data_IF_057614390286
#
_entry.id   IF_057614390286
#
_cell.length_a   1.000
_cell.length_b   1.000
_cell.length_c   1.000
_cell.angle_alpha   90.00
_cell.angle_beta   90.00
_cell.angle_gamma   90.00
#
_symmetry.space_group_name_H-M   'P 1'
#
loop_
_entity.id
_entity.type
_entity.pdbx_description
1 polymer ?
#
# COMPACT_ATOMS: atom_id res chain seq x y z
N UNK A 1 16.87 -7.90 -40.36
CA UNK A 1 15.68 -8.51 -39.49
C UNK A 1 16.05 -8.76 -38.30
N UNK A 2 15.71 -8.56 -36.52
CA UNK A 2 16.00 -8.94 -35.64
C UNK A 2 15.12 -10.06 -35.36
N UNK A 3 15.82 -11.12 -34.86
CA UNK A 3 15.40 -12.54 -34.56
C UNK A 3 14.85 -12.26 -32.86
N UNK A 4 14.33 -13.06 -32.59
CA UNK A 4 13.76 -12.88 -31.09
C UNK A 4 13.74 -13.82 -30.62
N UNK A 5 14.48 -14.44 -29.14
CA UNK A 5 14.25 -15.45 -28.98
C UNK A 5 13.36 -15.24 -26.99
N UNK A 6 12.58 -15.83 -26.66
CA UNK A 6 12.00 -15.69 -25.90
C UNK A 6 11.76 -16.86 -24.96
N UNK A 7 12.14 -16.91 -23.43
CA UNK A 7 12.45 -18.14 -23.02
C UNK A 7 10.89 -19.03 -22.51
N UNK A 8 9.71 -17.89 -21.91
CA UNK A 8 8.31 -18.21 -21.61
C UNK A 8 7.69 -16.87 -22.57
N UNK A 9 7.46 -16.81 -23.88
CA UNK A 9 6.20 -15.74 -24.28
C UNK A 9 5.12 -15.50 -24.31
N UNK A 10 4.73 -16.11 -23.31
CA UNK A 10 3.39 -16.14 -22.77
C UNK A 10 3.24 -15.64 -21.28
N UNK A 11 3.73 -15.57 -20.52
CA UNK A 11 3.67 -15.49 -18.62
C UNK A 11 4.42 -14.08 -18.41
N UNK A 12 3.54 -13.16 -18.08
CA UNK A 12 4.65 -11.74 -17.77
C UNK A 12 4.23 -12.46 -15.75
N UNK A 13 5.53 -12.66 -15.27
CA UNK A 13 5.31 -13.01 -13.52
C UNK A 13 4.85 -11.28 -13.35
N UNK A 14 4.45 -11.33 -12.01
CA UNK A 14 4.35 -9.94 -11.44
C UNK A 14 5.46 -9.70 -10.17
N UNK A 15 5.76 -8.57 -10.17
CA UNK A 15 6.64 -8.22 -9.37
C UNK A 15 6.51 -8.74 -7.88
N UNK A 16 5.49 -8.49 -7.68
CA UNK A 16 4.46 -8.72 -6.27
C UNK A 16 3.52 -8.48 -5.87
N UNK A 17 2.77 -9.67 -4.91
CA UNK A 17 2.00 -9.18 -4.62
C UNK A 17 1.80 -9.98 -3.15
N UNK A 18 1.16 -8.77 -2.23
CA UNK A 18 1.14 -8.22 -1.20
C UNK A 18 -0.56 -8.32 -0.45
N UNK A 19 -0.71 -9.00 0.67
CA UNK A 19 -1.72 -8.45 1.53
C UNK A 19 -2.01 -8.31 2.57
N UNK A 20 -2.91 -7.00 2.85
CA UNK A 20 -3.04 -6.63 4.18
C UNK A 20 -4.78 -6.97 4.55
N UNK A 21 -4.83 -7.16 6.21
CA UNK A 21 -5.79 -7.66 6.51
C UNK A 21 -6.48 -6.20 7.47
N UNK A 22 -7.71 -6.23 7.91
CA UNK A 22 -8.28 -5.69 8.90
C UNK A 22 -8.13 -6.71 9.97
N UNK A 23 -8.61 -5.97 11.42
CA UNK A 23 -8.30 -6.57 12.65
C UNK A 23 -8.66 -7.72 12.43
N UNK A 24 -10.25 -8.24 12.58
CA UNK A 24 -11.42 -9.27 11.97
C UNK A 24 -11.31 -9.77 10.73
N UNK A 25 -10.63 -9.54 10.04
CA UNK A 25 -9.65 -10.42 8.75
C UNK A 25 -11.59 -10.32 7.77
N UNK A 26 -12.15 -9.50 8.07
CA UNK A 26 -13.80 -9.11 7.16
C UNK A 26 -13.25 -8.48 6.03
N UNK A 27 -12.02 -7.69 5.85
CA UNK A 27 -11.90 -7.27 4.60
C UNK A 27 -9.74 -7.16 4.65
N UNK A 28 -9.87 -7.05 3.34
CA UNK A 28 -8.13 -7.32 2.75
C UNK A 28 -8.24 -6.53 1.99
N UNK A 29 -6.95 -5.88 1.16
CA UNK A 29 -6.58 -4.86 0.23
C UNK A 29 -5.23 -5.76 -0.09
N UNK A 30 -5.73 -6.24 -1.73
CA UNK A 30 -4.86 -7.59 -2.41
C UNK A 30 -3.82 -5.92 -2.81
N UNK A 31 -3.05 -5.69 -3.16
CA UNK A 31 -1.78 -4.98 -3.62
C UNK A 31 -1.05 -5.84 -4.79
N UNK A 32 -0.87 -5.48 -5.89
CA UNK A 32 -0.55 -6.28 -6.53
C UNK A 32 0.54 -5.45 -7.91
N UNK A 33 1.95 -5.26 -7.83
CA UNK A 33 2.66 -4.86 -8.44
C UNK A 33 2.99 -5.41 -9.68
N UNK A 34 2.73 -4.65 -10.64
CA UNK A 34 2.24 -5.12 -12.57
C UNK A 34 4.14 -5.09 -12.77
N UNK A 35 4.18 -6.16 -13.81
CA UNK A 35 5.44 -5.68 -14.66
C UNK A 35 4.77 -5.36 -15.89
N UNK A 36 3.71 -5.11 -16.32
CA UNK A 36 2.69 -4.73 -17.38
C UNK A 36 1.67 -4.09 -17.26
N UNK A 37 1.50 -2.61 -17.22
CA UNK A 37 0.24 -1.86 -17.01
C UNK A 37 -1.20 -2.12 -17.97
N UNK A 38 -0.60 -2.49 -19.30
CA UNK A 38 -1.92 -2.46 -20.13
C UNK A 38 -2.79 -4.08 -19.69
N UNK A 39 -1.80 -5.58 -19.08
CA UNK A 39 -2.81 -6.29 -18.69
C UNK A 39 -3.23 -5.93 -16.80
N UNK A 40 -2.19 -5.21 -16.38
CA UNK A 40 -3.05 -4.73 -15.19
C UNK A 40 -4.18 -4.00 -14.82
N UNK A 41 -4.56 -3.02 -16.44
CA UNK A 41 -5.64 -2.19 -16.34
C UNK A 41 -6.84 -3.18 -17.33
N UNK A 42 -6.58 -3.91 -17.87
CA UNK A 42 -7.00 -5.30 -18.15
C UNK A 42 -8.40 -5.63 -16.84
N UNK A 43 -7.22 -6.33 -16.11
CA UNK A 43 -7.44 -6.69 -14.86
C UNK A 43 -8.45 -6.16 -13.96
N UNK A 44 -7.72 -5.00 -13.72
CA UNK A 44 -8.61 -4.34 -12.93
C UNK A 44 -10.16 -3.86 -13.24
N UNK A 45 -10.46 -4.16 -14.77
CA UNK A 45 -11.34 -3.60 -15.08
C UNK A 45 -12.58 -4.90 -15.04
N UNK A 46 -11.97 -5.87 -15.49
CA UNK A 46 -12.51 -7.10 -14.90
C UNK A 46 -12.58 -7.46 -13.87
N UNK A 47 -11.91 -7.72 -12.78
CA UNK A 47 -11.64 -8.53 -11.53
C UNK A 47 -13.02 -7.38 -10.82
N UNK A 48 -12.52 -6.30 -11.31
CA UNK A 48 -13.80 -5.14 -10.54
C UNK A 48 -15.32 -5.99 -10.69
N UNK A 49 -15.58 -6.32 -11.03
CA UNK A 49 -16.76 -7.13 -11.11
C UNK A 49 -17.22 -8.28 -10.46
N UNK A 50 -16.15 -9.03 -9.71
CA UNK A 50 -15.93 -10.30 -8.65
C UNK A 50 -16.76 -9.65 -7.95
N UNK A 51 -17.87 -10.12 -7.12
CA UNK A 51 -18.95 -9.96 -6.06
C UNK A 51 -18.12 -9.52 -4.77
N UNK A 52 -16.79 -9.68 -4.23
CA UNK A 52 -15.99 -9.57 -3.70
C UNK A 52 -15.38 -8.60 -3.16
N UNK A 53 -15.34 -8.00 -4.32
CA UNK A 53 -14.46 -6.36 -4.71
C UNK A 53 -15.32 -5.25 -4.44
N UNK A 54 -14.81 -4.57 -3.61
CA UNK A 54 -15.19 -3.40 -2.94
C UNK A 54 -15.12 -2.59 -3.23
N UNK A 55 -13.61 -1.98 -3.95
CA UNK A 55 -13.35 -1.06 -4.26
C UNK A 55 -12.06 -1.38 -5.55
N UNK A 56 -11.64 -0.51 -6.52
CA UNK A 56 -10.45 -0.89 -7.02
C UNK A 56 -9.34 0.45 -7.41
N UNK A 57 -8.47 0.41 -7.21
CA UNK A 57 -7.36 1.86 -7.69
C UNK A 57 -6.38 1.47 -8.27
N UNK A 58 -5.91 2.09 -9.16
CA UNK A 58 -4.69 2.11 -9.86
C UNK A 58 -3.61 2.73 -9.01
N UNK A 59 -2.33 3.09 -8.95
CA UNK A 59 -1.84 3.57 -8.25
C UNK A 59 0.09 3.41 -8.51
N UNK A 60 0.49 4.18 -9.41
CA UNK A 60 1.76 3.67 -10.21
C UNK A 60 1.67 2.80 -11.37
N UNK A 61 2.80 1.82 -11.02
CA UNK A 61 2.47 0.37 -11.41
C UNK A 61 1.64 -0.45 -10.78
N UNK A 62 0.80 -0.43 -9.40
CA UNK A 62 0.02 -0.97 -8.80
C UNK A 62 -1.54 -0.92 -9.08
N UNK A 63 -2.19 -2.07 -8.68
CA UNK A 63 -3.42 -2.21 -9.25
C UNK A 63 -3.13 -2.63 -7.35
N UNK A 64 -4.75 -2.35 -6.71
CA UNK A 64 -5.04 -2.52 -5.32
C UNK A 64 -6.64 -2.67 -5.65
N UNK A 65 -6.99 -3.86 -4.76
CA UNK A 65 -8.61 -4.41 -5.30
C UNK A 65 -8.50 -4.14 -3.12
N UNK A 66 -9.86 -3.64 -2.68
CA UNK A 66 -10.28 -3.56 -1.84
C UNK A 66 -11.15 -4.77 -1.83
N UNK A 67 -11.48 -6.21 -0.55
CA UNK A 67 -12.15 -6.99 -0.94
C UNK A 67 -12.61 -7.35 0.42
N UNK A 68 -14.08 -7.98 0.17
CA UNK A 68 -14.60 -8.67 1.76
C UNK A 68 -13.86 -9.62 1.62
N UNK A 69 -13.52 -10.62 2.36
CA UNK A 69 -12.89 -11.74 2.65
C UNK A 69 -14.39 -12.96 2.23
N UNK A 70 -13.97 -14.31 2.13
CA UNK A 70 -14.94 -15.30 1.79
C UNK A 70 -14.52 -16.11 0.30
N UNK A 71 -16.04 -15.89 -0.09
CA UNK A 71 -15.98 -17.25 -1.18
C UNK A 71 -17.18 -16.13 -1.91
N UNK A 72 -16.78 -16.45 -3.50
CA UNK A 72 -18.49 -15.96 -3.88
C UNK A 72 -18.48 -16.61 -5.35
N UNK A 73 -19.65 -17.15 -6.02
CA UNK A 73 -19.28 -17.57 -8.12
C UNK A 73 -19.37 -16.56 -8.46
N UNK A 74 -18.21 -17.09 -9.30
CA UNK A 74 -18.13 -15.83 -10.69
C UNK A 74 -19.04 -16.51 -11.88
N UNK A 75 -19.73 -15.48 -12.20
CA UNK A 75 -20.27 -15.35 -13.08
C UNK A 75 -19.29 -15.23 -15.18
N UNK A 76 -18.54 -15.86 -15.42
CA UNK A 76 -17.50 -15.50 -15.76
C UNK A 76 -18.14 -15.57 -17.53
N UNK A 77 -17.90 -14.14 -17.98
CA UNK A 77 -18.68 -13.76 -19.78
C UNK A 77 -17.17 -13.07 -20.39
N UNK A 78 -17.03 -14.46 -21.66
CA UNK A 78 -16.34 -13.59 -22.66
C UNK A 78 -16.26 -12.26 -22.62
N UNK A 79 -14.59 -11.41 -22.84
CA UNK A 79 -15.45 -9.81 -23.02
C UNK A 79 -15.63 -8.90 -22.19
N UNK A 80 -16.60 -9.55 -20.82
CA UNK A 80 -17.22 -8.29 -20.41
C UNK A 80 -16.49 -8.84 -18.93
N UNK A 81 -16.85 -9.79 -18.49
CA UNK A 81 -16.63 -10.34 -16.97
C UNK A 81 -15.25 -11.77 -16.61
N UNK A 82 -14.59 -11.14 -18.17
CA UNK A 82 -13.45 -12.65 -18.49
C UNK A 82 -13.06 -12.92 -17.23
N UNK A 83 -12.50 -12.43 -16.41
CA UNK A 83 -11.78 -13.10 -15.29
C UNK A 83 -12.06 -12.29 -13.91
N UNK A 84 -11.67 -12.83 -12.85
CA UNK A 84 -12.23 -12.35 -11.76
C UNK A 84 -11.65 -13.13 -9.98
N UNK A 85 -11.89 -12.51 -9.33
CA UNK A 85 -11.16 -13.08 -7.65
C UNK A 85 -12.63 -14.16 -6.98
N UNK A 86 -12.54 -15.32 -6.91
CA UNK A 86 -13.31 -15.99 -6.61
C UNK A 86 -13.57 -16.63 -5.25
N UNK A 87 -12.72 -16.04 -4.65
CA UNK A 87 -12.43 -16.10 -3.21
C UNK A 87 -11.07 -15.95 -2.48
N UNK A 88 -11.15 -14.88 -0.87
CA UNK A 88 -9.97 -14.62 -0.47
C UNK A 88 -10.10 -14.87 0.89
N UNK A 89 -9.42 -15.85 1.35
CA UNK A 89 -9.67 -16.64 2.56
C UNK A 89 -8.66 -16.82 3.43
N UNK A 90 -8.52 -16.05 4.79
CA UNK A 90 -7.57 -16.13 5.94
C UNK A 90 -7.29 -17.38 6.59
N UNK A 91 -6.55 -17.88 6.80
CA UNK A 91 -6.40 -19.03 7.41
C UNK A 91 -4.80 -18.73 8.17
N UNK A 92 -5.33 -18.14 9.90
CA UNK A 92 -4.23 -18.13 10.34
C UNK A 92 -3.01 -16.74 10.47
N UNK A 93 -1.72 -16.42 9.59
CA UNK A 93 -0.34 -16.18 9.30
C UNK A 93 -1.35 -16.27 7.68
N UNK A 94 -1.64 -16.87 6.98
CA UNK A 94 -1.53 -16.99 5.63
C UNK A 94 -3.03 -16.59 5.06
N UNK A 95 -3.04 -16.42 3.85
CA UNK A 95 -4.48 -15.82 2.84
C UNK A 95 -4.40 -16.43 1.76
N UNK A 96 -5.44 -17.24 1.25
CA UNK A 96 -5.26 -17.57 0.37
C UNK A 96 -6.43 -16.85 -0.79
N UNK A 97 -5.55 -16.72 -2.40
CA UNK A 97 -6.79 -16.41 -2.84
C UNK A 97 -6.50 -16.69 -4.17
N UNK A 98 -7.80 -17.02 -5.08
CA UNK A 98 -8.42 -17.77 -5.28
C UNK A 98 -9.05 -17.06 -6.84
N UNK A 99 -8.44 -16.72 -7.98
CA UNK A 99 -8.18 -16.53 -9.14
C UNK A 99 -9.52 -17.43 -10.66
N UNK A 100 -9.98 -16.77 -10.72
CA UNK A 100 -10.46 -18.11 -12.35
C UNK A 100 -10.69 -16.83 -13.44
N UNK A 101 -10.67 -17.17 -14.51
CA UNK A 101 -10.84 -16.68 -15.90
C UNK A 101 -10.59 -17.65 -17.05
N UNK A 102 -11.20 -16.81 -18.28
CA UNK A 102 -10.95 -17.01 -19.12
C UNK A 102 -10.39 -17.16 -20.36
N UNK A 103 -9.95 -18.17 -21.85
CA UNK A 103 -8.99 -17.37 -22.34
C UNK A 103 -7.46 -17.20 -22.01
N UNK A 104 -7.10 -15.85 -22.44
CA UNK A 104 -5.81 -15.06 -21.96
C UNK A 104 -5.98 -14.70 -20.65
N UNK A 105 -7.37 -14.44 -20.54
CA UNK A 105 -7.58 -13.65 -18.56
C UNK A 105 -7.06 -15.12 -17.81
N UNK A 106 -7.09 -16.57 -18.04
CA UNK A 106 -6.97 -17.39 -17.71
C UNK A 106 -5.38 -18.06 -17.30
N UNK A 107 -4.99 -17.02 -17.82
CA UNK A 107 -3.17 -17.23 -17.89
C UNK A 107 -2.52 -16.14 -16.45
N UNK A 108 -3.31 -15.07 -16.55
CA UNK A 108 -3.24 -14.27 -15.99
C UNK A 108 -3.66 -14.79 -14.76
N UNK A 109 -4.83 -15.25 -14.45
CA UNK A 109 -5.51 -16.40 -13.23
C UNK A 109 -4.60 -17.04 -12.65
N UNK A 110 -3.49 -17.28 -13.03
CA UNK A 110 -3.00 -18.80 -13.12
C UNK A 110 -1.25 -18.27 -12.84
N UNK A 111 -0.37 -18.39 -14.12
CA UNK A 111 1.10 -18.43 -14.48
C UNK A 111 1.39 -16.76 -13.84
N UNK A 112 0.94 -15.73 -14.39
CA UNK A 112 1.62 -14.44 -14.18
C UNK A 112 1.80 -14.44 -12.47
N UNK A 113 0.64 -14.60 -11.41
CA UNK A 113 0.23 -14.38 -9.96
C UNK A 113 0.93 -14.88 -9.41
N UNK A 114 1.23 -16.45 -9.90
CA UNK A 114 1.82 -17.44 -9.30
C UNK A 114 3.05 -17.48 -8.86
N UNK A 115 3.68 -16.32 -9.66
CA UNK A 115 5.69 -16.50 -9.50
C UNK A 115 5.85 -15.38 -9.03
N UNK A 116 5.00 -14.51 -8.52
CA UNK A 116 5.07 -13.01 -8.20
C UNK A 116 5.69 -13.10 -6.81
N UNK A 117 6.84 -12.08 -6.44
CA UNK A 117 7.25 -12.16 -4.78
C UNK A 117 6.33 -12.04 -4.10
N UNK A 118 6.53 -12.71 -3.06
CA UNK A 118 5.12 -12.62 -1.73
C UNK A 118 4.58 -13.89 -1.68
N UNK A 119 4.14 -14.70 -3.23
CA UNK A 119 3.70 -15.95 -2.93
C UNK A 119 4.59 -16.81 -2.49
N UNK A 120 4.21 -17.70 -1.10
CA UNK A 120 4.50 -18.69 -0.81
C UNK A 120 4.43 -19.80 -1.80
N UNK A 121 3.23 -20.20 -2.00
CA UNK A 121 2.80 -21.57 -2.91
C UNK A 121 1.62 -21.31 -3.56
N UNK A 122 1.51 -21.63 -4.46
CA UNK A 122 0.05 -22.08 -5.66
C UNK A 122 0.35 -23.36 -5.91
N UNK A 123 -1.42 -23.24 -6.24
CA UNK A 123 -2.31 -24.21 -7.21
C UNK A 123 -2.22 -24.09 -8.61
N UNK A 124 -2.39 -24.17 -9.87
CA UNK A 124 -2.51 -23.68 -11.12
C UNK A 124 -3.34 -25.07 -11.99
N UNK A 125 -4.10 -24.77 -12.89
CA UNK A 125 -4.98 -25.35 -13.48
C UNK A 125 -4.37 -25.11 -14.79
N UNK A 126 -4.27 -25.70 -16.36
CA UNK A 126 -3.88 -25.46 -17.17
C UNK A 126 -4.50 -24.19 -17.41
N UNK A 127 -4.06 -23.42 -18.53
CA UNK A 127 -4.71 -22.02 -19.28
C UNK A 127 -4.56 -21.91 -20.57
N UNK A 128 -4.95 -20.50 -21.31
CA UNK A 128 -5.08 -19.97 -22.18
C UNK A 128 -5.77 -21.10 -23.31
N UNK A 129 -5.78 -21.04 -24.82
CA UNK A 129 -6.35 -21.61 -26.07
C UNK A 129 -8.15 -21.57 -25.78
N UNK A 130 -8.41 -20.72 -25.08
CA UNK A 130 -9.84 -20.42 -25.04
C UNK A 130 -10.68 -21.35 -23.81
N UNK A 131 -9.53 -21.78 -23.13
CA UNK A 131 -9.74 -22.72 -21.72
C UNK A 131 -10.58 -21.80 -20.37
N UNK A 132 -11.38 -22.14 -19.61
CA UNK A 132 -11.43 -21.75 -18.18
C UNK A 132 -10.59 -22.03 -17.17
N UNK A 133 -9.56 -21.48 -16.71
CA UNK A 133 -8.53 -21.51 -15.68
C UNK A 133 -8.67 -21.26 -14.38
N UNK A 134 -8.22 -21.65 -13.66
CA UNK A 134 -8.42 -21.40 -12.09
C UNK A 134 -6.56 -21.59 -11.76
N UNK A 135 -6.35 -20.36 -10.69
CA UNK A 135 -5.19 -20.33 -9.78
C UNK A 135 -5.50 -20.05 -8.37
N UNK A 136 -4.72 -20.70 -7.51
CA UNK A 136 -5.23 -20.39 -6.16
C UNK A 136 -3.43 -19.90 -5.85
N UNK A 137 -3.16 -18.87 -5.32
CA UNK A 137 -1.89 -18.66 -4.63
C UNK A 137 -2.20 -18.02 -2.81
N UNK A 138 -1.34 -18.80 -2.07
CA UNK A 138 -1.19 -18.06 -0.86
C UNK A 138 0.13 -17.09 -0.63
N UNK A 139 -0.63 -16.04 -0.24
CA UNK A 139 0.75 -15.14 0.95
C UNK A 139 0.55 -14.77 2.20
N UNK A 140 1.49 -14.67 2.57
CA UNK A 140 1.49 -14.28 3.87
C UNK A 140 0.29 -13.34 4.86
N UNK A 141 -0.70 -13.03 5.91
CA UNK A 141 -1.48 -12.17 6.23
C UNK A 141 -0.47 -11.01 6.45
N UNK A 142 -0.73 -10.01 6.80
CA UNK A 142 -0.10 -8.68 6.78
C UNK A 142 -0.53 -7.68 7.66
N UNK A 143 -0.62 -6.90 8.78
CA UNK A 143 -0.63 -5.48 9.21
C UNK A 143 -0.25 -4.70 8.50
N UNK A 144 -1.31 -3.35 8.25
CA UNK A 144 -1.02 -2.39 7.80
C UNK A 144 -0.04 -1.47 8.61
N UNK A 145 1.04 -0.72 8.38
CA UNK A 145 1.47 -0.08 9.67
C UNK A 145 1.78 0.91 8.43
N UNK A 146 1.19 2.09 9.39
CA UNK A 146 1.13 3.71 8.53
C UNK A 146 2.45 4.36 9.49
N UNK A 147 3.49 5.32 8.44
CA UNK A 147 4.30 5.78 9.01
C UNK A 147 4.79 7.26 8.83
N UNK A 148 4.48 8.01 9.64
CA UNK A 148 4.13 9.75 8.92
C UNK A 148 5.57 10.36 9.33
N UNK A 149 6.16 11.31 8.40
CA UNK A 149 7.60 11.58 8.86
C UNK A 149 7.25 12.96 8.84
N UNK A 150 7.95 13.60 9.40
CA UNK A 150 7.90 15.57 8.70
C UNK A 150 9.36 16.39 9.38
N UNK A 151 9.70 17.19 8.83
CA UNK A 151 10.68 18.15 9.02
C UNK A 151 12.18 17.30 9.28
N UNK A 152 12.31 16.94 8.55
CA UNK A 152 13.59 15.92 8.32
C UNK A 152 14.95 17.28 7.69
N UNK A 153 14.51 18.29 6.96
CA UNK A 153 15.46 18.92 6.12
C UNK A 153 15.30 20.02 6.72
N UNK A 154 16.52 20.83 6.44
CA UNK A 154 16.39 22.61 6.23
C UNK A 154 16.38 23.28 5.42
N UNK A 155 16.64 24.82 5.58
CA UNK A 155 16.95 25.43 4.14
C UNK A 155 17.81 25.16 3.22
N UNK A 156 18.73 24.58 4.36
CA UNK A 156 20.19 24.60 3.27
C UNK A 156 20.15 22.95 2.94
N UNK A 157 19.56 22.19 3.19
CA UNK A 157 20.03 20.95 3.07
C UNK A 157 18.97 19.45 3.35
N UNK A 158 18.60 18.42 2.53
CA UNK A 158 17.92 17.64 2.15
C UNK A 158 16.52 18.12 2.20
N UNK A 159 15.81 16.38 2.14
CA UNK A 159 14.19 16.74 1.51
C UNK A 159 13.91 15.45 2.16
N UNK A 160 12.24 15.44 2.91
CA UNK A 160 11.93 14.65 3.73
C UNK A 160 11.51 13.54 2.87
N UNK A 161 11.11 13.67 1.81
CA UNK A 161 10.79 12.52 0.77
C UNK A 161 11.86 11.94 0.40
N UNK A 162 12.64 12.28 -0.21
CA UNK A 162 13.66 11.79 -0.88
C UNK A 162 14.55 10.20 0.61
N UNK A 163 14.45 11.44 1.76
CA UNK A 163 15.28 10.46 2.77
C UNK A 163 14.61 9.57 3.21
N UNK A 164 13.25 9.49 3.62
CA UNK A 164 12.25 8.57 3.76
C UNK A 164 12.07 7.67 2.56
N UNK A 165 11.78 7.81 1.56
CA UNK A 165 11.84 7.24 0.68
C UNK A 165 13.01 5.74 0.54
N UNK A 166 14.11 6.60 0.48
CA UNK A 166 15.60 5.75 0.65
C UNK A 166 15.74 5.03 1.56
N UNK A 167 15.34 5.26 2.63
CA UNK A 167 15.09 4.44 4.20
C UNK A 167 14.13 3.44 3.64
N UNK A 168 12.96 3.67 3.18
CA UNK A 168 12.44 2.55 2.86
C UNK A 168 12.34 1.70 2.47
N UNK A 169 13.15 2.05 1.34
CA UNK A 169 13.34 0.69 0.38
C UNK A 169 14.39 0.05 0.66
N UNK A 170 15.54 0.57 1.22
CA UNK A 170 16.87 -0.46 2.49
C UNK A 170 16.04 -1.67 2.79
N UNK A 171 14.65 -0.75 4.31
CA UNK A 171 14.22 -1.44 4.88
C UNK A 171 13.12 -2.72 4.23
N UNK A 172 12.99 -2.47 2.89
CA UNK A 172 11.66 -3.58 2.54
C UNK A 172 12.21 -5.00 2.00
N UNK A 173 11.43 -5.88 3.06
CA UNK A 173 11.89 -7.16 3.36
C UNK A 173 10.95 -8.06 2.91
N UNK A 174 10.46 -9.64 3.18
CA UNK A 174 9.73 -10.08 3.04
C UNK A 174 8.48 -10.20 4.26
N UNK A 175 8.96 -9.66 5.52
CA UNK A 175 8.83 -9.93 6.47
C UNK A 175 8.21 -8.38 7.15
N UNK A 176 8.28 -7.19 6.24
CA UNK A 176 8.20 -6.11 6.02
C UNK A 176 8.19 -4.90 5.40
N UNK A 177 6.99 -5.11 3.99
CA UNK A 177 7.15 -4.82 2.84
C UNK A 177 6.41 -3.30 2.58
N UNK A 178 7.29 -2.22 1.98
CA UNK A 178 7.36 -1.38 1.84
C UNK A 178 6.24 -1.34 0.40
N UNK A 179 4.80 -1.04 0.86
CA UNK A 179 3.69 -1.27 -0.18
C UNK A 179 3.77 0.33 -0.87
N UNK A 180 3.52 1.82 0.26
CA UNK A 180 3.48 2.84 -0.61
C UNK A 180 4.60 3.95 0.26
N UNK A 181 4.69 5.43 -1.02
CA UNK A 181 4.67 6.27 -0.63
C UNK A 181 3.75 7.19 -0.88
N UNK A 182 2.90 8.30 0.20
CA UNK A 182 2.47 9.81 -0.43
C UNK A 182 3.05 10.93 0.59
N UNK A 183 3.46 11.96 -0.32
CA UNK A 183 3.61 13.20 -0.39
C UNK A 183 2.30 13.96 -0.10
N UNK A 184 2.03 14.51 1.33
CA UNK A 184 1.11 15.28 1.44
C UNK A 184 1.14 16.95 1.88
N UNK A 185 0.47 17.51 0.83
CA UNK A 185 0.57 18.96 0.76
C UNK A 185 -0.82 19.25 2.13
N UNK A 186 0.29 20.14 3.30
CA UNK A 186 -0.13 21.18 4.20
C UNK A 186 -0.46 22.24 4.07
N UNK A 187 -1.10 22.94 5.02
CA UNK A 187 -1.74 24.24 5.14
C UNK A 187 0.08 25.29 4.80
N UNK A 188 0.16 26.22 4.64
CA UNK A 188 1.37 26.93 4.05
C UNK A 188 1.50 27.84 5.39
N UNK A 189 2.14 27.53 6.03
CA UNK A 189 2.78 28.54 7.56
C UNK A 189 4.08 29.25 7.04
N UNK A 190 3.98 30.51 7.94
CA UNK A 190 5.07 30.85 7.83
C UNK A 190 6.51 30.19 8.26
N UNK A 191 6.54 29.63 9.18
CA UNK A 191 7.86 28.88 10.13
C UNK A 191 8.42 27.02 9.04
N UNK A 192 7.67 27.53 8.27
CA UNK A 192 8.50 26.06 7.66
C UNK A 192 9.29 26.04 6.10
N UNK A 193 9.86 25.06 5.80
CA UNK A 193 10.54 24.86 4.49
C UNK A 193 9.24 25.28 3.41
N UNK A 194 9.93 25.87 2.08
CA UNK A 194 9.12 26.62 1.06
C UNK A 194 8.05 25.99 0.64
N UNK A 195 7.52 24.72 0.96
CA UNK A 195 6.58 23.58 0.21
C UNK A 195 5.48 23.21 1.45
N UNK A 196 6.24 23.00 2.28
CA UNK A 196 4.85 22.81 3.33
C UNK A 196 4.53 21.68 3.12
N UNK A 197 5.65 19.87 3.02
CA UNK A 197 4.91 19.22 2.46
C UNK A 197 5.09 17.48 3.42
N UNK A 198 4.81 17.21 4.09
CA UNK A 198 4.97 15.81 5.02
C UNK A 198 4.45 14.34 4.22
N UNK A 199 5.09 13.46 4.54
CA UNK A 199 5.25 12.13 4.34
C UNK A 199 4.53 11.10 4.91
N UNK A 200 4.23 10.41 4.31
CA UNK A 200 3.97 8.86 5.04
C UNK A 200 4.35 8.01 4.29
N UNK A 201 4.71 6.76 5.08
CA UNK A 201 4.86 5.68 4.39
C UNK A 201 3.98 4.40 4.93
N UNK A 202 3.80 3.88 4.30
CA UNK A 202 2.93 2.19 3.78
C UNK A 202 3.79 1.35 4.08
N UNK A 203 3.61 0.72 5.07
CA UNK A 203 3.88 -0.94 5.37
C UNK A 203 3.36 -1.80 5.53
N UNK A 204 3.20 -3.03 4.97
CA UNK A 204 2.99 -4.42 5.22
C UNK A 204 3.42 -5.32 6.59
N UNK A 205 3.30 -5.41 8.18
CA UNK A 205 4.32 -6.25 8.50
C UNK A 205 3.58 -7.61 8.63
N UNK A 206 4.45 -9.01 8.59
CA UNK A 206 3.78 -10.17 9.06
C UNK A 206 3.76 -10.68 10.32
N UNK A 207 3.69 -9.41 11.43
CA UNK A 207 4.47 -9.70 12.80
C UNK A 207 4.71 -8.86 13.62
N UNK A 208 4.37 -8.65 15.11
CA UNK A 208 4.99 -7.08 15.96
C UNK A 208 6.62 -7.23 16.07
N UNK A 209 7.51 -8.23 15.67
CA UNK A 209 8.57 -8.29 16.19
C UNK A 209 9.05 -7.53 14.52
N UNK A 210 8.77 -7.99 13.31
CA UNK A 210 8.73 -7.27 11.77
C UNK A 210 8.70 -5.87 11.86
N UNK A 211 7.53 -5.67 12.64
CA UNK A 211 7.13 -4.07 12.81
C UNK A 211 8.06 -3.51 13.79
N UNK A 212 8.23 -4.16 14.85
CA UNK A 212 9.20 -3.36 15.77
C UNK A 212 10.34 -3.33 15.67
N UNK A 213 11.13 -4.10 14.62
CA UNK A 213 12.25 -4.47 14.04
C UNK A 213 12.32 -2.93 13.05
N UNK A 214 11.56 -2.64 12.16
CA UNK A 214 11.33 -1.83 10.90
C UNK A 214 11.40 -0.59 11.70
N UNK A 215 10.80 0.01 12.86
CA UNK A 215 10.13 0.80 13.26
C UNK A 215 11.53 1.62 14.00
N UNK A 216 12.39 0.64 14.88
CA UNK A 216 13.30 1.10 15.25
C UNK A 216 14.61 1.35 14.34
N UNK A 217 14.81 0.63 13.65
CA UNK A 217 15.25 0.56 11.83
C UNK A 217 15.05 2.37 11.61
N UNK A 218 13.74 2.22 10.93
CA UNK A 218 13.62 3.86 10.23
C UNK A 218 14.08 4.36 11.83
N UNK A 219 13.63 5.21 12.82
CA UNK A 219 14.17 5.91 13.63
C UNK A 219 15.50 5.97 13.87
N UNK A 220 16.64 4.69 13.77
CA UNK A 220 17.93 4.76 13.66
C UNK A 220 18.50 5.73 12.89
N UNK A 221 17.40 5.54 11.50
CA UNK A 221 18.21 5.81 10.36
C UNK A 221 17.62 7.36 10.28
N UNK A 222 16.64 8.07 10.55
CA UNK A 222 16.15 9.35 10.63
C UNK A 222 16.96 9.87 11.57
N UNK A 223 17.53 9.28 12.99
CA UNK A 223 18.84 9.71 13.75
C UNK A 223 20.01 9.61 13.24
N UNK A 224 20.19 9.29 12.35
CA UNK A 224 21.47 9.63 11.75
C UNK A 224 22.01 10.20 10.43
N UNK A 225 20.37 10.87 9.81
CA UNK A 225 20.55 11.35 8.12
C UNK A 225 19.35 12.32 7.80
N UNK A 226 18.76 12.72 9.46
CA UNK A 226 17.65 13.99 9.43
C UNK A 226 18.41 15.10 9.22
N UNK A 227 18.05 16.53 9.14
CA UNK A 227 19.34 17.19 9.00
C UNK A 227 18.65 18.15 9.93
N UNK A 228 17.11 17.78 10.60
CA UNK A 228 16.61 18.79 11.51
C UNK A 228 16.61 17.90 13.13
N UNK A 229 16.47 19.01 13.97
CA UNK A 229 16.53 18.41 15.50
C UNK A 229 14.68 18.17 15.76
N UNK A 230 14.04 18.64 14.64
CA UNK A 230 12.39 19.08 14.63
C UNK A 230 12.20 17.86 14.12
N UNK A 231 12.78 16.54 13.64
CA UNK A 231 12.14 15.70 13.20
C UNK A 231 10.84 14.74 13.70
N UNK A 232 9.88 14.42 13.03
CA UNK A 232 8.51 14.19 13.83
C UNK A 232 8.20 12.65 13.23
N UNK A 233 7.89 11.62 13.55
CA UNK A 233 8.16 10.26 13.42
C UNK A 233 6.46 9.78 14.06
N UNK A 234 5.59 9.37 13.35
CA UNK A 234 4.40 8.62 14.64
C UNK A 234 3.77 7.65 13.43
N UNK A 235 3.58 7.00 14.48
CA UNK A 235 3.10 5.75 14.23
C UNK A 235 1.45 4.74 14.25
N UNK A 236 1.00 4.84 13.26
CA UNK A 236 -0.54 4.11 13.30
C UNK A 236 -0.77 2.40 12.65
N UNK A 237 -1.10 1.81 13.60
CA UNK A 237 -1.08 0.28 13.11
C UNK A 237 -2.82 0.37 12.99
N UNK A 238 -3.21 0.52 11.50
CA UNK A 238 -4.72 0.60 11.19
C UNK A 238 -5.19 0.58 9.78
N UNK A 239 -6.02 -0.24 9.34
CA UNK A 239 -6.51 -0.64 7.96
C UNK A 239 -6.87 0.49 7.20
N UNK A 240 -7.74 1.49 7.72
CA UNK A 240 -8.41 2.45 6.76
C UNK A 240 -8.20 3.86 7.81
N UNK A 241 -7.29 4.20 8.86
CA UNK A 241 -6.71 5.51 9.28
C UNK A 241 -8.14 6.12 9.78
N UNK A 242 -9.34 6.43 9.69
CA UNK A 242 -10.56 7.16 10.24
C UNK A 242 -9.99 7.94 11.19
N UNK A 243 -9.49 7.02 11.97
CA UNK A 243 -9.37 8.11 13.31
C UNK A 243 -8.17 9.23 13.36
N UNK A 244 -7.89 9.65 12.10
CA UNK A 244 -6.96 10.76 12.14
C UNK A 244 -7.39 11.36 10.74
N UNK A 245 -8.87 11.27 10.27
CA UNK A 245 -8.97 12.07 9.14
C UNK A 245 -9.35 14.13 9.58
N UNK A 246 -10.06 14.13 10.49
CA UNK A 246 -10.37 14.85 11.25
C UNK A 246 -9.40 16.29 11.28
N UNK A 247 -8.28 15.22 12.17
CA UNK A 247 -6.92 16.10 12.52
C UNK A 247 -6.22 16.47 11.23
N UNK A 248 -5.90 15.36 10.30
CA UNK A 248 -5.49 15.98 8.77
C UNK A 248 -5.97 17.02 7.92
N UNK A 249 -7.95 16.94 8.30
CA UNK A 249 -8.65 18.23 7.54
C UNK A 249 -7.92 19.38 8.11
N UNK A 250 -8.21 19.19 9.74
CA UNK A 250 -7.90 20.39 10.19
C UNK A 250 -6.25 21.26 9.95
N UNK A 251 -5.29 20.40 10.04
CA UNK A 251 -4.19 20.41 9.67
C UNK A 251 -3.95 20.98 8.01
N UNK A 252 -4.74 20.85 7.59
CA UNK A 252 -4.59 21.30 6.12
C UNK A 252 -5.50 22.38 5.29
N UNK A 253 -5.94 22.75 6.68
CA UNK A 253 -7.11 23.82 6.56
C UNK A 253 -6.71 25.59 7.37
N UNK A 254 -5.23 24.74 8.18
CA UNK A 254 -5.00 25.97 9.06
C UNK A 254 -3.56 25.44 9.64
N UNK A 255 -3.08 26.28 10.61
CA UNK A 255 -1.72 26.12 11.62
C UNK A 255 -2.55 25.31 12.90
N UNK A 256 -2.12 24.22 13.51
CA UNK A 256 -2.03 23.04 14.35
C UNK A 256 -0.88 23.28 15.45
N UNK A 257 -0.68 23.42 16.64
CA UNK A 257 0.16 23.49 17.84
C UNK A 257 0.68 21.74 18.00
N UNK A 258 1.98 21.94 18.54
CA UNK A 258 2.49 20.46 18.59
C UNK A 258 1.65 19.77 20.11
N UNK A 259 1.29 20.76 21.26
CA UNK A 259 0.40 20.32 22.23
C UNK A 259 -0.85 19.33 21.31
N UNK A 260 -1.78 20.06 20.88
CA UNK A 260 -2.78 19.69 20.29
C UNK A 260 -2.45 18.66 19.18
N UNK A 261 -1.55 18.53 18.23
CA UNK A 261 -1.00 16.86 18.02
C UNK A 261 -0.19 15.80 19.09
N UNK A 262 0.36 16.37 19.60
CA UNK A 262 0.73 15.09 20.73
C UNK A 262 -0.75 14.75 21.62
N UNK A 263 -1.63 15.47 22.37
CA UNK A 263 -3.32 15.16 22.68
C UNK A 263 -3.46 14.37 21.83
N UNK A 264 -3.75 14.56 20.47
CA UNK A 264 -5.06 13.88 19.34
C UNK A 264 -4.29 12.37 19.09
N UNK A 265 -2.75 12.55 18.77
CA UNK A 265 -2.04 11.22 18.72
C UNK A 265 -2.51 10.21 19.89
N UNK A 266 -2.43 10.65 21.35
CA UNK A 266 -2.98 9.84 22.39
C UNK A 266 -4.25 9.35 22.48
N UNK A 267 -4.94 10.31 22.27
CA UNK A 267 -6.32 9.99 22.33
C UNK A 267 -6.79 8.95 21.04
N UNK A 268 -6.07 8.89 20.33
CA UNK A 268 -6.26 7.75 18.35
C UNK A 268 -5.85 6.74 18.49
N UNK A 269 -4.09 6.72 19.36
CA UNK A 269 -3.61 5.13 19.47
C UNK A 269 -2.43 5.62 18.45
N UNK A 270 -2.13 6.39 18.44
CA UNK A 270 -0.74 6.99 17.12
C UNK A 270 0.25 7.01 18.27
N UNK A 271 1.34 6.45 17.98
CA UNK A 271 2.61 6.07 18.47
C UNK A 271 3.46 7.38 18.63
N UNK A 272 3.76 7.58 19.22
CA UNK A 272 5.18 9.18 18.68
C UNK A 272 6.52 8.71 19.23
N UNK A 273 7.32 8.34 17.66
CA UNK A 273 8.26 7.97 17.94
C UNK A 273 9.85 8.75 18.37
N UNK A 274 9.32 9.98 17.53
CA UNK A 274 10.61 11.18 17.82
C UNK A 274 9.14 12.85 17.77
N UNK A 275 9.80 13.11 18.56
CA UNK A 275 8.77 14.56 19.25
C UNK A 275 9.01 15.87 18.91
N UNK A 276 9.70 15.43 17.69
CA UNK A 276 9.96 17.13 17.02
C UNK A 276 8.59 17.60 16.92
N UNK A 277 8.98 19.14 16.08
CA UNK A 277 7.62 20.00 15.79
C UNK A 277 7.07 19.38 14.81
N UNK A 278 7.65 18.37 13.87
CA UNK A 278 7.20 17.55 12.67
C UNK A 278 6.27 16.67 12.57
N UNK A 279 5.79 16.25 14.34
CA UNK A 279 4.78 15.72 14.63
C UNK A 279 3.55 16.01 14.21
N UNK A 280 3.65 17.32 13.91
CA UNK A 280 2.43 18.03 13.23
C UNK A 280 1.77 17.43 12.01
N UNK A 281 2.75 17.57 11.32
CA UNK A 281 2.35 17.36 9.74
C UNK A 281 2.97 15.93 9.93
N UNK A 282 3.54 15.25 10.46
CA UNK A 282 3.59 13.35 10.04
C UNK A 282 2.30 13.13 10.99
N UNK A 283 1.49 13.55 11.69
CA UNK A 283 0.00 13.12 12.16
C UNK A 283 -0.97 12.84 10.80
N UNK A 284 -0.91 14.19 10.26
CA UNK A 284 -1.43 15.05 9.45
C UNK A 284 -1.56 13.87 7.84
N UNK A 285 -0.13 13.47 7.85
CA UNK A 285 -0.24 13.01 6.63
C UNK A 285 -0.78 11.16 6.58
N UNK A 286 -0.83 11.03 7.44
CA UNK A 286 -1.51 9.48 7.96
C UNK A 286 -2.91 9.04 7.44
N UNK A 287 -3.55 10.17 7.05
CA UNK A 287 -4.48 9.72 6.69
C UNK A 287 -4.51 9.55 4.97
N UNK A 288 -3.76 9.60 4.47
CA UNK A 288 -3.82 10.27 3.11
C UNK A 288 -2.59 9.05 2.59
N UNK A 289 -2.55 7.98 3.22
CA UNK A 289 -1.03 6.68 2.69
C UNK A 289 -2.35 6.36 1.25
N UNK A 290 -1.62 5.93 0.61
CA UNK A 290 -1.95 5.29 -0.97
C UNK A 290 -2.91 6.07 -1.65
N UNK A 291 -3.00 8.02 -1.77
CA UNK A 291 -3.61 8.58 -2.55
C UNK A 291 -2.72 9.49 -2.70
N UNK A 292 -1.46 9.28 -3.62
CA UNK A 292 -0.48 10.47 -4.18
C UNK A 292 -0.87 11.73 -4.92
N UNK A 293 -2.02 11.27 -5.56
CA UNK A 293 -2.46 11.93 -6.69
C UNK A 293 -3.31 12.79 -5.73
N UNK A 294 -3.93 12.68 -5.15
CA UNK A 294 -5.30 13.36 -4.20
C UNK A 294 -4.72 14.12 -2.86
N UNK A 295 -3.35 13.75 -2.00
CA UNK A 295 -2.81 14.16 -1.09
C UNK A 295 -1.91 15.61 -1.20
N UNK A 296 -1.55 15.97 -3.01
CA UNK A 296 -1.22 17.27 -3.06
C UNK A 296 -1.92 18.30 -3.55
N UNK A 297 -3.33 17.82 -3.47
CA UNK A 297 -4.60 19.06 -3.38
C UNK A 297 -5.09 19.35 -2.22
N UNK A 298 -5.00 20.52 -1.73
CA UNK A 298 -4.84 20.88 -0.65
C UNK A 298 -6.88 20.89 -0.45
N UNK A 299 -7.42 21.11 -1.34
CA UNK A 299 -9.03 20.82 -1.49
C UNK A 299 -9.32 19.53 -1.50
N UNK A 300 -8.66 18.58 -1.67
CA UNK A 300 -9.31 17.43 -1.29
C UNK A 300 -9.34 16.39 -0.38
N UNK A 301 -10.72 16.34 -0.59
CA UNK A 301 -11.37 15.10 0.61
C UNK A 301 -11.02 13.43 0.77
N UNK A 302 -11.10 12.97 1.95
CA UNK A 302 -11.37 11.91 1.82
C UNK A 302 -12.24 11.03 1.84
N UNK A 303 -12.68 10.42 0.60
CA UNK A 303 -13.90 9.84 0.51
C UNK A 303 -13.89 8.30 1.13
#
# INVERSE_FOLDING_TARGET
MKEIELEDPYTIPYKGIYVVCDKNNEYAEIIEHTNCYGGAAWSKFHYSHSPLILNTRSIGNMIRYLVRTGSSTLDLKPSRSAAGIESVIVSGDEIHISYSGLGGGGVGATKCRALAEGVLRYECTESGGGRAAKGTIVVPRRERVLIGIDDTDTKETGATWTLTHNIAKELDCPESVYLSHTLVQLYPVEARTQNCVSTVLEFGCTDDAAKTCLLESIRAALKKYSASDQTGMVVLSDFDAKGVYEYSKQCRSGELTKDYAMQYAGEHGVDVWMDGNGVIGALAALAWFARPDESIRLEAEIE
#
